data_IF_123065199093
#
_entry.id   IF_123065199093
#
_cell.length_a   1.000
_cell.length_b   1.000
_cell.length_c   1.000
_cell.angle_alpha   90.00
_cell.angle_beta   90.00
_cell.angle_gamma   90.00
#
_symmetry.space_group_name_H-M   'P 1'
#
loop_
_entity.id
_entity.type
_entity.pdbx_description
1 polymer ?
#
# COMPACT_ATOMS: atom_id res chain seq x y z
N UNK A 1 -11.98 23.59 5.71
CA UNK A 1 -11.45 22.17 5.99
C UNK A 1 -11.90 21.24 5.36
N UNK A 2 -12.82 21.34 4.78
CA UNK A 2 -13.58 20.19 4.21
C UNK A 2 -13.06 19.58 2.94
N UNK A 3 -12.19 20.84 2.40
CA UNK A 3 -11.71 20.49 0.82
C UNK A 3 -10.52 20.41 1.05
N UNK A 4 -9.61 20.12 2.08
CA UNK A 4 -8.46 19.56 2.45
C UNK A 4 -8.70 18.11 3.26
N UNK A 5 -9.87 17.96 3.76
CA UNK A 5 -10.18 16.37 4.22
C UNK A 5 -10.24 15.67 3.17
N UNK A 6 -10.83 16.31 2.81
CA UNK A 6 -11.42 15.32 1.11
C UNK A 6 -10.13 15.05 0.12
N UNK A 7 -9.18 16.34 -0.26
CA UNK A 7 -8.35 15.86 -0.95
C UNK A 7 -7.12 14.96 0.30
N UNK A 8 -7.21 14.75 1.50
CA UNK A 8 -6.00 14.22 1.94
C UNK A 8 -6.82 12.73 1.68
N UNK A 9 -7.54 12.76 1.88
CA UNK A 9 -8.83 11.23 1.74
C UNK A 9 -8.81 10.29 -0.03
N UNK A 10 -8.74 11.81 -0.62
CA UNK A 10 -8.42 11.25 -1.94
C UNK A 10 -7.03 10.56 -2.35
N UNK A 11 -6.12 11.60 -1.84
CA UNK A 11 -4.63 11.28 -1.37
C UNK A 11 -4.56 9.84 -1.35
N UNK A 12 -5.02 9.12 -0.22
CA UNK A 12 -5.04 7.84 0.75
C UNK A 12 -5.31 6.68 -0.26
N UNK A 13 -6.46 6.96 -1.34
CA UNK A 13 -6.31 6.14 -2.16
C UNK A 13 -5.45 5.67 -2.59
N UNK A 14 -4.45 6.61 -3.03
CA UNK A 14 -3.19 6.31 -3.49
C UNK A 14 -2.59 4.81 -2.82
N UNK A 15 -2.54 4.81 -1.75
CA UNK A 15 -2.19 4.04 -0.74
C UNK A 15 -2.38 2.63 -0.94
N UNK A 16 -4.11 2.98 -1.67
CA UNK A 16 -4.36 1.23 -1.83
C UNK A 16 -4.30 0.81 -3.35
N UNK A 17 -3.57 1.73 -3.93
CA UNK A 17 -3.35 1.43 -5.58
C UNK A 17 -1.92 1.07 -5.05
N UNK A 18 -1.30 1.69 -4.38
CA UNK A 18 0.56 1.31 -3.54
C UNK A 18 0.11 -0.34 -3.10
N UNK A 19 -0.73 -0.68 -2.53
CA UNK A 19 -0.70 -1.99 -1.31
C UNK A 19 -1.46 -3.00 -2.76
N UNK A 20 -2.12 -2.25 -3.77
CA UNK A 20 -2.31 -3.28 -4.73
C UNK A 20 -0.97 -4.07 -6.01
N UNK A 21 -0.62 -2.90 -6.55
CA UNK A 21 0.45 -3.19 -7.07
C UNK A 21 1.58 -3.87 -5.95
N UNK A 22 1.85 -3.64 -5.25
CA UNK A 22 2.90 -4.15 -4.28
C UNK A 22 2.79 -5.86 -3.83
N UNK A 23 1.37 -6.18 -3.97
CA UNK A 23 0.94 -7.67 -3.93
C UNK A 23 1.04 -8.11 -5.01
N UNK A 24 0.51 -7.80 -6.37
CA UNK A 24 0.93 -8.32 -7.62
C UNK A 24 2.15 -8.65 -7.70
N UNK A 25 2.95 -7.56 -7.76
CA UNK A 25 4.18 -7.87 -8.02
C UNK A 25 5.01 -8.12 -7.30
N UNK A 26 4.70 -8.70 -5.71
CA UNK A 26 5.50 -9.43 -5.17
C UNK A 26 5.16 -11.11 -5.34
N UNK A 27 3.72 -10.78 -5.32
CA UNK A 27 2.95 -12.44 -5.91
C UNK A 27 3.52 -13.35 -7.10
N UNK A 28 4.10 -12.22 -8.41
CA UNK A 28 4.62 -12.81 -9.55
C UNK A 28 5.94 -13.02 -9.23
N UNK A 29 6.77 -12.07 -8.33
CA UNK A 29 8.10 -12.18 -8.15
C UNK A 29 8.33 -13.25 -7.58
N UNK A 30 7.55 -13.72 -6.94
CA UNK A 30 8.04 -15.08 -5.96
C UNK A 30 7.44 -16.36 -6.20
N UNK A 31 6.00 -16.81 -7.27
CA UNK A 31 5.12 -17.41 -7.82
C UNK A 31 6.52 -17.47 -9.20
N UNK A 32 7.21 -16.56 -9.99
CA UNK A 32 8.09 -16.93 -11.10
C UNK A 32 6.63 -17.08 -12.36
N UNK A 33 5.68 -16.63 -12.20
CA UNK A 33 4.87 -15.94 -13.23
C UNK A 33 4.88 -14.92 -13.72
N UNK A 34 4.25 -15.31 -14.87
CA UNK A 34 4.03 -13.80 -15.66
C UNK A 34 2.99 -12.70 -14.64
N UNK A 35 3.35 -11.45 -14.48
CA UNK A 35 2.83 -10.33 -13.95
C UNK A 35 1.51 -10.57 -14.59
N UNK A 36 0.33 -10.42 -13.73
CA UNK A 36 -0.77 -10.33 -13.87
C UNK A 36 -1.67 -9.56 -12.60
N UNK A 37 -2.42 -8.91 -13.09
CA UNK A 37 -3.18 -7.64 -12.15
C UNK A 37 -4.43 -8.76 -11.59
N UNK A 38 -4.00 -9.87 -11.59
CA UNK A 38 -5.22 -10.90 -10.58
C UNK A 38 -4.71 -11.02 -9.31
N UNK A 39 -5.18 -10.46 -8.19
CA UNK A 39 -4.94 -10.60 -6.29
C UNK A 39 -4.89 -12.34 -6.50
N UNK A 40 -3.97 -12.54 -5.71
CA UNK A 40 -3.72 -13.65 -5.39
C UNK A 40 -4.86 -14.37 -4.38
N UNK A 41 -5.39 -15.20 -4.02
CA UNK A 41 -6.27 -15.82 -3.97
C UNK A 41 -6.30 -16.06 -2.13
N UNK A 42 -6.84 -15.49 -1.37
CA UNK A 42 -6.67 -15.82 0.30
C UNK A 42 -7.29 -17.08 0.70
N UNK A 43 -6.80 -17.92 1.30
CA UNK A 43 -7.09 -19.41 1.26
C UNK A 43 -8.58 -19.58 2.12
N UNK A 44 -9.29 -17.92 2.41
CA UNK A 44 -10.78 -18.18 2.98
C UNK A 44 -11.69 -18.68 1.96
N UNK A 45 -12.96 -19.64 2.24
CA UNK A 45 -13.67 -20.06 1.22
C UNK A 45 -14.65 -19.35 0.58
N UNK A 46 -14.92 -18.29 1.21
CA UNK A 46 -15.69 -17.00 1.22
C UNK A 46 -15.16 -15.62 1.18
N UNK A 47 -13.66 -15.37 1.36
CA UNK A 47 -13.02 -13.54 1.05
C UNK A 47 -12.78 -13.61 0.28
N UNK A 48 -13.40 -12.06 -0.11
CA UNK A 48 -12.97 -10.97 -1.19
C UNK A 48 -11.90 -10.83 -1.27
N UNK A 49 -10.74 -11.05 -1.44
CA UNK A 49 -9.35 -10.69 -1.40
C UNK A 49 -9.20 -9.31 -1.60
N UNK A 50 -9.78 -8.50 -2.66
CA UNK A 50 -9.97 -6.72 -2.55
C UNK A 50 -10.65 -6.41 -0.94
N UNK A 51 -11.65 -7.29 -0.69
CA UNK A 51 -12.31 -6.37 0.16
C UNK A 51 -10.65 -6.08 1.60
N UNK A 52 -10.59 -7.67 2.12
CA UNK A 52 -9.13 -7.89 2.74
C UNK A 52 -8.25 -6.59 2.55
N UNK A 53 -7.49 -6.37 1.64
CA UNK A 53 -6.59 -5.03 0.61
C UNK A 53 -7.16 -4.17 1.14
N UNK A 54 -8.42 -3.66 0.71
CA UNK A 54 -8.58 -2.15 1.11
C UNK A 54 -9.14 -2.73 3.01
N UNK A 55 -9.73 -3.39 4.08
CA UNK A 55 -9.81 -3.24 5.07
C UNK A 55 -8.51 -2.70 5.55
N UNK A 56 -6.88 -3.67 5.23
CA UNK A 56 -5.93 -3.80 5.80
C UNK A 56 -4.74 -2.58 5.14
N UNK A 57 -5.63 -1.80 3.98
CA UNK A 57 -5.26 -0.43 3.80
C UNK A 57 -5.61 1.11 4.64
N UNK A 58 -6.83 0.42 5.29
CA UNK A 58 -7.32 1.96 6.14
C UNK A 58 -6.02 2.22 7.16
N UNK A 59 -5.52 1.87 8.16
CA UNK A 59 -4.72 2.16 9.09
C UNK A 59 -3.75 2.90 8.58
N UNK A 60 -2.86 2.75 7.32
CA UNK A 60 -1.88 3.50 6.59
C UNK A 60 -2.70 4.74 5.95
N UNK A 61 -3.82 4.72 5.56
CA UNK A 61 -4.86 5.55 5.20
C UNK A 61 -5.23 6.42 6.62
N UNK A 62 -5.89 5.81 7.06
CA UNK A 62 -6.05 7.36 8.64
C UNK A 62 -4.52 7.60 9.11
N UNK A 63 -3.80 7.23 9.11
CA UNK A 63 -2.18 7.89 9.77
C UNK A 63 -2.14 8.94 8.51
N UNK A 64 -1.98 8.57 7.05
CA UNK A 64 -1.80 9.30 6.13
C UNK A 64 -2.95 10.89 6.24
N UNK A 65 -4.20 10.51 7.01
CA UNK A 65 -5.25 11.37 6.61
C UNK A 65 -4.78 11.96 7.96
N UNK A 66 -4.71 11.66 8.69
CA UNK A 66 -4.61 12.56 10.28
C UNK A 66 -3.53 13.26 10.13
N UNK A 67 -2.53 12.93 9.18
CA UNK A 67 -0.79 13.00 9.59
C UNK A 67 -0.66 14.58 8.65
N UNK A 68 -1.64 14.37 7.18
CA UNK A 68 -1.67 15.18 6.52
C UNK A 68 -2.18 16.02 6.47
N UNK A 69 -3.43 16.33 7.56
CA UNK A 69 -3.97 17.59 8.18
C UNK A 69 -3.22 18.06 8.95
N UNK A 70 -2.03 18.13 9.34
CA UNK A 70 -1.02 19.27 9.69
C UNK A 70 0.18 19.34 9.53
N UNK A 71 0.29 18.70 8.15
CA UNK A 71 1.31 18.91 6.85
C UNK A 71 0.93 19.48 5.82
N UNK A 72 1.97 20.86 6.04
CA UNK A 72 1.63 21.78 5.14
C UNK A 72 2.83 21.54 3.95
N UNK A 73 3.89 21.14 4.47
CA UNK A 73 4.96 21.12 3.25
C UNK A 73 5.48 19.57 2.61
N UNK A 74 5.14 20.03 1.10
CA UNK A 74 5.28 18.78 -0.03
C UNK A 74 5.88 17.68 0.19
N UNK A 75 6.73 18.40 0.75
CA UNK A 75 8.38 16.97 1.06
C UNK A 75 7.73 16.05 2.34
N UNK A 76 7.36 16.91 3.47
CA UNK A 76 7.15 16.15 4.48
C UNK A 76 5.45 15.43 4.13
N UNK A 77 4.89 15.69 3.44
CA UNK A 77 3.80 14.92 2.58
C UNK A 77 4.13 13.29 2.23
N UNK A 78 4.71 13.89 0.91
CA UNK A 78 5.64 12.61 0.51
C UNK A 78 6.25 11.50 1.36
N UNK A 79 6.58 12.06 2.77
CA UNK A 79 7.24 11.47 3.20
C UNK A 79 6.63 10.66 4.03
N UNK A 80 5.47 11.21 4.82
CA UNK A 80 4.75 10.71 5.45
C UNK A 80 3.89 9.96 4.72
N UNK A 81 3.79 9.88 3.17
CA UNK A 81 3.13 9.47 2.45
C UNK A 81 3.66 8.00 1.88
N UNK A 82 5.10 7.90 1.84
CA UNK A 82 5.74 6.68 2.04
C UNK A 82 6.44 6.11 3.05
N UNK A 83 5.86 6.49 4.14
CA UNK A 83 6.07 5.82 5.45
C UNK A 83 4.65 4.65 6.03
N UNK A 84 3.54 5.67 5.24
CA UNK A 84 2.50 4.98 5.47
C UNK A 84 2.45 3.56 4.18
N UNK A 85 2.67 3.98 3.00
CA UNK A 85 2.79 3.00 2.14
C UNK A 85 3.27 1.65 2.63
N UNK A 86 4.67 1.70 3.13
CA UNK A 86 5.51 0.84 4.03
C UNK A 86 4.97 0.31 5.05
N UNK A 87 4.23 1.02 5.78
CA UNK A 87 3.28 0.02 6.64
C UNK A 87 2.42 -0.60 6.34
N UNK A 88 1.01 -0.12 5.32
CA UNK A 88 0.09 -0.72 4.40
C UNK A 88 1.01 -1.91 3.71
N UNK A 89 1.95 -1.73 3.08
CA UNK A 89 2.70 -3.01 2.41
C UNK A 89 3.29 -4.13 3.15
N UNK A 90 3.84 -4.00 4.75
CA UNK A 90 4.02 -4.69 5.87
C UNK A 90 3.15 -5.43 6.29
N UNK A 91 1.55 -4.58 6.56
CA UNK A 91 -0.07 -5.20 6.65
C UNK A 91 0.09 -6.14 5.67
N UNK A 92 -0.36 -5.77 4.38
CA UNK A 92 -0.55 -6.69 3.10
C UNK A 92 0.09 -8.29 3.22
N UNK A 93 1.55 -8.19 3.86
CA UNK A 93 2.14 -9.40 3.52
C UNK A 93 2.17 -9.79 4.79
N UNK A 94 1.08 -9.47 5.61
CA UNK A 94 0.67 -10.15 6.78
C UNK A 94 -0.72 -11.23 6.26
N UNK A 95 -1.62 -10.91 5.69
CA UNK A 95 -2.09 -11.07 5.20
C UNK A 95 -2.22 -12.49 4.27
N UNK A 96 -1.29 -11.92 3.34
CA UNK A 96 -0.51 -12.81 1.79
C UNK A 96 0.06 -13.17 2.37
N UNK A 97 0.56 -13.78 3.38
CA UNK A 97 1.52 -14.73 3.57
C UNK A 97 0.97 -16.01 3.36
N UNK A 98 -0.06 -16.64 3.69
CA UNK A 98 -0.17 -18.05 3.21
C UNK A 98 -0.53 -18.27 1.94
N UNK A 99 -0.86 -16.87 1.38
CA UNK A 99 -0.87 -17.12 -0.48
C UNK A 99 0.79 -16.85 -0.97
N UNK A 100 1.63 -16.96 -0.05
CA UNK A 100 2.78 -17.09 -0.71
C UNK A 100 3.55 -18.20 -0.80
N UNK A 101 3.12 -19.24 -0.02
CA UNK A 101 3.09 -20.63 0.28
C UNK A 101 4.07 -21.46 1.11
N UNK A 102 4.07 -20.34 2.62
CA UNK A 102 4.71 -20.68 3.56
C UNK A 102 3.97 -19.92 5.00
N UNK A 103 3.75 -21.02 6.18
CA UNK A 103 3.98 -20.15 7.82
C UNK A 103 5.00 -19.13 8.09
N UNK A 104 4.81 -17.76 7.56
CA UNK A 104 6.13 -17.05 7.62
C UNK A 104 5.94 -16.34 9.18
N UNK A 105 7.21 -16.53 9.62
CA UNK A 105 7.26 -16.08 11.44
C UNK A 105 7.12 -14.40 11.09
N UNK A 106 6.63 -13.48 12.24
CA UNK A 106 6.71 -12.37 12.05
C UNK A 106 8.05 -11.87 11.50
N UNK A 107 9.34 -12.37 12.02
CA UNK A 107 10.67 -11.73 11.51
C UNK A 107 11.15 -11.89 9.55
N UNK A 108 10.34 -13.14 9.37
CA UNK A 108 10.87 -13.43 7.89
C UNK A 108 10.07 -12.52 7.03
N UNK A 109 8.65 -12.20 7.58
CA UNK A 109 7.28 -11.40 7.00
C UNK A 109 8.31 -10.12 6.65
N UNK A 110 9.19 -9.46 7.83
CA UNK A 110 9.88 -8.40 7.88
C UNK A 110 11.02 -8.29 6.33
N UNK A 111 11.78 -9.44 6.96
CA UNK A 111 13.02 -9.78 5.81
C UNK A 111 12.28 -9.87 4.40
N UNK A 112 11.09 -10.53 3.82
CA UNK A 112 10.26 -10.32 3.01
C UNK A 112 10.17 -8.88 2.05
N UNK A 113 9.84 -8.13 3.41
CA UNK A 113 9.43 -6.81 2.87
C UNK A 113 10.77 -6.02 2.58
N UNK A 114 11.79 -6.20 3.15
CA UNK A 114 13.41 -5.36 2.96
C UNK A 114 13.78 -6.22 1.60
N UNK A 115 13.90 -7.84 1.47
CA UNK A 115 14.40 -8.37 0.34
C UNK A 115 13.17 -7.80 -0.80
N UNK A 116 11.55 -7.32 -0.91
CA UNK A 116 11.56 -6.96 -1.92
C UNK A 116 11.21 -5.59 -2.47
N UNK A 117 11.68 -4.69 -1.45
CA UNK A 117 11.67 -3.25 -1.50
C UNK A 117 11.67 -2.84 -3.14
N UNK A 118 12.26 -3.42 -3.67
CA UNK A 118 12.22 -2.57 -5.25
C UNK A 118 11.40 -2.77 -5.78
N UNK A 119 10.16 -3.80 -5.25
CA UNK A 119 8.93 -3.76 -5.54
C UNK A 119 7.74 -2.85 -5.05
N UNK A 120 8.03 -2.51 -3.83
CA UNK A 120 8.10 -1.59 -3.23
C UNK A 120 7.86 -0.13 -4.05
N UNK A 121 9.04 0.08 -4.20
CA UNK A 121 9.75 1.22 -4.93
C UNK A 121 8.44 1.37 -6.14
N UNK A 122 8.59 0.41 -6.89
CA UNK A 122 7.99 0.45 -8.15
C UNK A 122 6.15 0.50 -7.88
N UNK A 123 6.04 -0.12 -6.96
CA UNK A 123 4.55 0.48 -6.74
C UNK A 123 4.06 1.89 -6.23
N UNK A 124 5.34 2.68 -5.71
CA UNK A 124 5.17 3.29 -5.21
C UNK A 124 4.78 4.96 -5.89
N UNK A 125 5.44 4.48 -7.06
CA UNK A 125 5.56 5.66 -8.62
C UNK A 125 4.32 6.27 -8.84
N UNK A 126 3.32 5.15 -9.00
CA UNK A 126 2.10 5.72 -9.11
C UNK A 126 0.97 6.18 -7.70
N UNK A 127 1.18 6.07 -7.05
CA UNK A 127 1.06 6.45 -5.74
C UNK A 127 1.61 8.14 -5.14
N UNK A 128 2.68 8.15 -5.72
CA UNK A 128 3.26 9.15 -5.24
C UNK A 128 3.19 10.52 -6.57
N UNK A 129 3.01 9.91 -7.54
CA UNK A 129 2.07 10.71 -8.88
C UNK A 129 1.09 11.03 -8.48
N UNK A 130 0.03 10.32 -8.06
CA UNK A 130 -1.80 10.38 -7.75
C UNK A 130 -1.28 11.72 -6.62
N UNK A 131 -0.59 11.42 -5.05
CA UNK A 131 -0.33 12.46 -4.17
C UNK A 131 0.23 13.91 -4.36
N UNK A 132 1.09 13.97 -5.68
CA UNK A 132 1.98 14.85 -6.14
C UNK A 132 0.63 15.96 -7.20
N UNK A 133 0.22 15.20 -8.19
CA UNK A 133 -0.60 15.38 -9.05
C UNK A 133 -2.31 16.05 -8.54
N UNK A 134 -2.59 15.90 -6.88
CA UNK A 134 -3.86 16.27 -6.16
C UNK A 134 -2.64 17.44 -5.19
N UNK A 135 -1.97 17.35 -4.87
CA UNK A 135 -0.88 18.60 -4.42
C UNK A 135 -1.19 20.08 -5.31
N UNK A 136 -0.97 19.78 -6.76
CA UNK A 136 -0.78 20.14 -7.28
C UNK A 136 -2.22 21.34 -7.61
N UNK A 137 -3.34 20.44 -7.57
CA UNK A 137 -4.90 21.12 -7.60
C UNK A 137 -5.17 21.89 -6.80
N UNK A 138 -4.50 21.89 -5.50
CA UNK A 138 -4.56 22.45 -4.06
C UNK A 138 -4.00 24.00 -4.10
N UNK A 139 -3.20 24.12 -4.92
CA UNK A 139 -2.56 25.61 -5.40
C UNK A 139 -3.25 26.26 -6.33
#
# INVERSE_FOLDING_TARGET
>A
MIRLFCLRLLQSLGLVLVAYLFVCLLTAGMSGEPFSLKLPDISQPDGNSAVDLWVFSLPGQLLLLLAGCFIHRQRLLALAFVLSAALTAWLQCLIFADAFGNTWSSAEIVGLLVFNLHWLVVALVPGLAWLIGLERLRR
#
